data_IF_951516053428
#
_entry.id   IF_951516053428
#
_cell.length_a   1.000
_cell.length_b   1.000
_cell.length_c   1.000
_cell.angle_alpha   90.00
_cell.angle_beta   90.00
_cell.angle_gamma   90.00
#
_symmetry.space_group_name_H-M   'P 1'
#
loop_
_entity.id
_entity.type
_entity.pdbx_description
1 polymer ?
#
# COMPACT_ATOMS: atom_id res chain seq x y z
N UNK A 1 -43.83 7.12 32.59
CA UNK A 1 -42.92 7.24 31.60
C UNK A 1 -43.10 5.58 30.32
N UNK A 2 -44.02 6.02 29.05
CA UNK A 2 -44.71 4.62 27.89
C UNK A 2 -42.90 4.19 27.76
N UNK A 3 -43.01 3.35 27.76
CA UNK A 3 -41.81 1.80 27.34
C UNK A 3 -41.86 2.31 26.08
N UNK A 4 -42.59 2.96 25.24
CA UNK A 4 -42.44 3.58 22.91
C UNK A 4 -41.31 4.74 23.21
N UNK A 5 -41.02 5.51 24.71
CA UNK A 5 -40.33 6.98 23.86
C UNK A 5 -38.85 5.89 24.69
N UNK A 6 -38.48 5.59 25.27
CA UNK A 6 -37.19 4.82 25.73
C UNK A 6 -36.40 3.74 24.89
N UNK A 7 -37.63 3.36 23.83
CA UNK A 7 -36.71 2.73 22.61
C UNK A 7 -37.16 3.41 21.87
N UNK A 8 -37.36 4.41 21.17
CA UNK A 8 -37.74 5.60 20.54
C UNK A 8 -35.92 6.31 20.69
N UNK A 9 -36.03 6.60 21.93
CA UNK A 9 -35.33 7.56 22.35
C UNK A 9 -33.47 7.14 22.50
N UNK A 10 -33.24 5.54 22.36
CA UNK A 10 -32.30 4.57 22.22
C UNK A 10 -31.68 4.25 20.59
N UNK A 11 -32.71 4.11 19.94
CA UNK A 11 -32.66 4.14 18.68
C UNK A 11 -32.32 5.28 18.08
N UNK A 12 -32.42 6.41 18.61
CA UNK A 12 -31.89 7.89 17.85
C UNK A 12 -30.41 8.32 18.29
N UNK A 13 -30.60 7.67 19.60
CA UNK A 13 -29.18 7.73 20.15
C UNK A 13 -27.95 6.77 19.34
N UNK A 14 -28.33 5.75 19.74
CA UNK A 14 -27.58 5.37 18.23
C UNK A 14 -27.42 5.26 17.44
N UNK A 15 -28.26 6.34 16.16
CA UNK A 15 -28.04 6.46 14.83
C UNK A 15 -27.03 7.97 15.19
N UNK A 16 -27.41 8.86 16.28
CA UNK A 16 -26.64 10.05 16.42
C UNK A 16 -24.85 9.43 17.05
N UNK A 17 -24.65 8.38 17.16
CA UNK A 17 -23.97 7.70 17.39
C UNK A 17 -22.87 7.63 16.38
N UNK A 18 -23.62 6.60 15.13
CA UNK A 18 -23.20 6.32 14.32
C UNK A 18 -23.19 7.06 13.25
N UNK A 19 -23.85 8.90 13.16
CA UNK A 19 -23.24 9.66 12.85
C UNK A 19 -22.19 10.31 13.03
N UNK A 20 -22.06 10.46 14.13
CA UNK A 20 -21.24 11.62 14.48
C UNK A 20 -19.88 10.59 14.43
N UNK A 21 -19.51 8.72 14.45
CA UNK A 21 -18.23 8.41 14.14
C UNK A 21 -18.02 8.42 12.63
N UNK A 22 -19.23 8.62 11.77
CA UNK A 22 -18.73 8.72 10.35
C UNK A 22 -18.60 10.42 10.12
N UNK A 23 -19.04 11.20 10.56
CA UNK A 23 -18.39 12.20 10.70
C UNK A 23 -17.17 13.00 10.85
N UNK A 24 -16.74 12.16 12.62
CA UNK A 24 -15.44 11.85 12.27
C UNK A 24 -14.19 11.45 11.85
N UNK A 25 -14.97 9.98 11.14
CA UNK A 25 -13.84 9.31 9.89
C UNK A 25 -13.94 10.37 8.95
N UNK A 26 -14.74 11.31 8.21
CA UNK A 26 -15.13 12.13 7.35
C UNK A 26 -13.63 13.46 7.70
N UNK A 27 -13.55 13.72 9.08
CA UNK A 27 -13.10 15.10 9.68
C UNK A 27 -11.85 14.82 9.39
N UNK A 28 -11.50 13.47 9.76
CA UNK A 28 -10.27 13.34 9.84
C UNK A 28 -9.54 12.59 8.55
N UNK A 29 -10.26 12.29 7.13
CA UNK A 29 -10.05 12.16 5.90
C UNK A 29 -9.62 10.60 5.88
N UNK A 30 -10.10 9.65 7.01
CA UNK A 30 -9.41 8.45 7.35
C UNK A 30 -10.26 7.64 6.24
N UNK A 31 -11.24 7.52 5.67
CA UNK A 31 -11.57 6.84 4.30
C UNK A 31 -10.37 6.79 3.41
N UNK A 32 -10.14 8.09 2.42
CA UNK A 32 -9.33 7.92 2.28
C UNK A 32 -8.17 7.10 2.09
N UNK A 33 -7.76 7.14 3.07
CA UNK A 33 -6.05 6.45 4.18
C UNK A 33 -6.57 4.80 4.08
N UNK A 34 -7.94 4.56 4.62
CA UNK A 34 -8.25 3.11 4.21
C UNK A 34 -8.23 2.30 3.01
N UNK A 35 -8.90 3.11 2.45
CA UNK A 35 -8.79 2.74 0.79
C UNK A 35 -7.34 3.00 -0.13
N UNK A 36 -6.65 3.80 0.32
CA UNK A 36 -4.99 3.74 -0.41
C UNK A 36 -4.20 2.42 0.46
N UNK A 37 -4.78 2.41 1.65
CA UNK A 37 -3.99 1.27 2.63
C UNK A 37 -4.56 -0.24 1.42
N UNK A 38 -5.69 -0.33 1.43
CA UNK A 38 -6.43 -1.76 0.90
C UNK A 38 -5.76 -1.70 -0.05
N UNK A 39 -6.03 -0.59 -1.25
CA UNK A 39 -5.56 -0.76 -2.60
C UNK A 39 -4.05 -1.09 -2.64
N UNK A 40 -3.22 -0.38 -2.36
CA UNK A 40 -1.69 -0.67 -1.73
C UNK A 40 -1.70 -2.12 -1.38
N UNK A 41 -1.93 -2.50 0.11
CA UNK A 41 -1.93 -3.87 0.14
C UNK A 41 -2.36 -5.27 -1.33
N UNK A 42 -3.51 -4.89 -1.98
CA UNK A 42 -3.68 -5.89 -2.89
C UNK A 42 -2.61 -5.78 -4.16
N UNK A 43 -2.50 -4.66 -4.34
CA UNK A 43 -1.00 -4.72 -5.42
C UNK A 43 0.27 -5.26 -4.74
N UNK A 44 0.05 -4.80 -3.27
CA UNK A 44 1.39 -5.69 -3.32
C UNK A 44 1.54 -7.23 -2.98
N UNK A 45 0.04 -8.15 -2.96
CA UNK A 45 -0.30 -9.32 -3.01
C UNK A 45 0.01 -9.34 -4.47
N UNK A 46 -0.67 -8.95 -5.86
CA UNK A 46 -0.53 -9.21 -6.80
C UNK A 46 1.18 -8.86 -7.60
N UNK A 47 2.17 -7.97 -6.48
CA UNK A 47 3.66 -8.26 -6.89
C UNK A 47 4.26 -9.67 -6.51
N UNK A 48 3.81 -9.81 -5.37
CA UNK A 48 4.57 -10.69 -4.68
C UNK A 48 3.89 -12.30 -5.50
N UNK A 49 2.44 -12.33 -6.09
CA UNK A 49 1.87 -13.35 -6.51
C UNK A 49 2.88 -13.59 -8.24
N UNK A 50 3.35 -12.27 -9.03
CA UNK A 50 4.22 -12.49 -10.14
C UNK A 50 5.21 -13.22 -9.84
N UNK A 51 6.00 -12.69 -8.56
CA UNK A 51 7.93 -13.04 -8.24
C UNK A 51 7.43 -14.66 -7.75
N UNK A 52 6.76 -15.10 -6.85
CA UNK A 52 6.48 -16.12 -6.86
C UNK A 52 6.34 -17.32 -7.67
N UNK A 53 5.36 -16.93 -9.04
CA UNK A 53 4.68 -17.30 -10.09
C UNK A 53 5.51 -17.95 -11.25
N UNK A 54 6.38 -16.39 -11.10
CA UNK A 54 7.79 -15.96 -12.57
C UNK A 54 8.96 -16.27 -11.93
N UNK A 55 9.24 -14.90 -11.03
CA UNK A 55 10.61 -15.15 -11.35
C UNK A 55 11.47 -16.19 -10.30
N UNK A 56 9.95 -17.04 -9.30
CA UNK A 56 11.13 -17.84 -8.45
C UNK A 56 11.47 -19.45 -8.92
N UNK A 57 10.49 -19.54 -10.11
CA UNK A 57 10.72 -20.50 -10.52
C UNK A 57 11.48 -20.76 -11.56
N UNK A 58 12.32 -19.68 -12.59
CA UNK A 58 12.91 -19.53 -12.69
C UNK A 58 14.29 -19.25 -12.47
N UNK A 59 14.44 -18.41 -11.11
CA UNK A 59 15.53 -18.46 -10.01
C UNK A 59 15.38 -19.35 -9.20
N UNK A 60 15.26 -20.00 -9.22
CA UNK A 60 15.02 -21.07 -7.84
C UNK A 60 15.63 -22.77 -8.58
N UNK A 61 16.23 -23.27 -9.74
CA UNK A 61 16.84 -24.02 -10.35
C UNK A 61 19.25 -23.42 -9.67
N UNK A 62 18.88 -21.98 -9.72
CA UNK A 62 19.81 -21.03 -9.22
C UNK A 62 20.09 -20.89 -7.93
N UNK A 63 18.90 -20.81 -7.10
CA UNK A 63 19.16 -20.58 -5.82
C UNK A 63 18.83 -22.01 -5.20
N UNK A 64 18.54 -22.74 -5.43
CA UNK A 64 18.72 -24.90 -5.04
C UNK A 64 20.30 -24.55 -5.31
N UNK A 65 20.61 -24.17 -6.13
CA UNK A 65 21.89 -24.52 -6.80
C UNK A 65 23.24 -23.86 -5.18
N UNK A 66 22.73 -22.19 -4.89
CA UNK A 66 23.02 -21.49 -4.18
C UNK A 66 22.95 -21.91 -2.44
N UNK A 67 21.88 -22.37 -1.94
CA UNK A 67 21.14 -22.26 -0.98
C UNK A 67 20.91 -24.05 -0.55
N UNK A 68 21.06 -24.28 -1.56
CA UNK A 68 20.54 -26.02 -1.43
C UNK A 68 21.46 -27.09 -0.58
N UNK A 69 22.70 -26.42 0.15
CA UNK A 69 23.82 -26.88 0.86
C UNK A 69 23.53 -27.08 1.96
N UNK A 70 22.18 -27.73 2.64
CA UNK A 70 21.56 -27.06 4.03
C UNK A 70 22.46 -26.36 5.09
N UNK A 71 22.71 -25.10 5.07
CA UNK A 71 23.78 -24.62 5.85
C UNK A 71 23.24 -24.13 6.79
N UNK A 72 22.56 -25.16 7.77
CA UNK A 72 22.26 -25.45 9.21
C UNK A 72 23.35 -25.45 9.54
N UNK A 73 24.19 -24.13 10.49
CA UNK A 73 25.03 -24.37 11.66
C UNK A 73 24.07 -24.49 12.58
N UNK A 74 24.32 -25.95 13.41
CA UNK A 74 23.76 -25.97 14.84
C UNK A 74 25.42 -25.72 15.75
N UNK A 75 25.16 -25.13 16.61
CA UNK A 75 25.91 -24.57 17.29
C UNK A 75 24.78 -24.58 18.66
N UNK A 76 25.59 -25.60 19.78
CA UNK A 76 24.98 -25.64 21.03
C UNK A 76 23.19 -25.91 21.01
N UNK A 77 22.71 -26.55 20.24
CA UNK A 77 21.42 -27.19 20.23
C UNK A 77 20.54 -26.41 19.93
N UNK A 78 20.94 -25.05 19.15
CA UNK A 78 20.08 -23.82 18.30
C UNK A 78 20.65 -24.09 16.80
N UNK A 79 19.33 -24.05 16.02
CA UNK A 79 19.62 -24.56 14.68
C UNK A 79 19.36 -23.59 13.95
N UNK A 80 20.32 -22.66 13.12
CA UNK A 80 20.23 -21.56 12.45
C UNK A 80 19.79 -21.64 11.35
N UNK A 81 18.64 -21.31 10.32
CA UNK A 81 18.49 -21.62 9.06
C UNK A 81 18.65 -20.34 8.60
N UNK A 82 19.83 -20.02 7.54
CA UNK A 82 20.64 -19.48 7.27
C UNK A 82 20.32 -19.86 5.65
N UNK A 83 19.58 -20.99 5.10
CA UNK A 83 19.12 -21.04 3.61
C UNK A 83 17.66 -20.04 3.69
N UNK A 84 16.93 -19.66 4.72
CA UNK A 84 15.55 -19.28 4.69
C UNK A 84 15.77 -17.54 4.64
N UNK A 85 16.98 -17.21 5.27
CA UNK A 85 17.41 -15.79 5.47
C UNK A 85 17.60 -15.35 3.88
N UNK A 86 18.16 -16.12 3.02
CA UNK A 86 18.81 -16.05 1.32
C UNK A 86 18.00 -15.97 0.24
N UNK A 87 17.14 -16.80 0.92
CA UNK A 87 15.76 -16.68 0.38
C UNK A 87 14.94 -15.42 0.33
N UNK A 88 14.66 -14.93 1.74
CA UNK A 88 14.20 -14.20 1.60
C UNK A 88 14.75 -12.68 0.98
N UNK A 89 16.36 -12.98 1.48
CA UNK A 89 16.97 -11.62 0.63
C UNK A 89 16.75 -11.14 -0.86
N UNK A 90 16.87 -12.37 -1.51
CA UNK A 90 16.85 -12.42 -3.03
C UNK A 90 14.63 -12.11 -3.66
N UNK A 91 14.38 -12.46 -2.65
CA UNK A 91 13.24 -12.36 -2.69
C UNK A 91 12.57 -10.95 -2.44
N UNK A 92 13.87 -10.35 -1.82
CA UNK A 92 13.35 -8.47 -1.51
C UNK A 92 13.89 -7.89 -3.25
N UNK A 93 15.03 -8.43 -3.26
CA UNK A 93 15.87 -7.68 -4.52
C UNK A 93 14.74 -7.72 -5.73
N UNK A 94 13.95 -9.57 -6.00
CA UNK A 94 12.97 -9.40 -7.12
C UNK A 94 11.99 -8.13 -6.76
N UNK A 95 11.45 -8.55 -5.79
CA UNK A 95 10.28 -7.59 -5.23
C UNK A 95 10.67 -6.00 -5.27
N UNK A 96 11.77 -6.09 -4.88
CA UNK A 96 12.16 -4.30 -5.39
C UNK A 96 12.15 -3.60 -6.93
N UNK A 97 12.92 -4.81 -7.40
CA UNK A 97 12.76 -4.75 -8.88
C UNK A 97 11.50 -4.70 -9.35
N UNK A 98 10.24 -5.70 -9.55
CA UNK A 98 9.35 -5.79 -9.56
C UNK A 98 8.75 -4.51 -9.48
N UNK A 99 8.47 -3.50 -8.40
CA UNK A 99 7.66 -2.62 -7.51
C UNK A 99 8.45 -1.18 -9.16
N UNK A 100 10.03 -1.11 -8.96
CA UNK A 100 10.45 -0.01 -9.48
C UNK A 100 9.93 -0.21 -11.35
N UNK A 101 9.38 -1.05 -11.51
CA UNK A 101 9.47 -0.96 -13.49
C UNK A 101 7.72 -0.94 -13.14
N UNK A 102 6.85 -1.52 -12.47
CA UNK A 102 5.19 -0.95 -12.04
C UNK A 102 5.27 0.42 -12.04
N UNK A 103 6.07 1.15 -10.85
CA UNK A 103 6.07 2.72 -11.02
C UNK A 103 6.70 3.36 -12.23
N UNK A 104 7.75 2.94 -12.87
CA UNK A 104 8.29 3.36 -13.77
C UNK A 104 7.06 3.20 -15.10
N UNK A 105 6.58 2.14 -15.49
CA UNK A 105 5.35 1.58 -16.33
C UNK A 105 3.97 2.49 -16.37
N UNK A 106 3.33 2.48 -14.95
CA UNK A 106 2.06 3.12 -14.53
C UNK A 106 2.26 4.86 -13.99
N UNK A 107 3.50 5.36 -14.04
CA UNK A 107 3.30 6.64 -13.87
C UNK A 107 3.81 7.18 -15.45
N UNK A 108 2.66 7.47 -16.39
CA UNK A 108 3.13 8.55 -17.06
C UNK A 108 3.33 10.00 -16.57
N UNK A 109 4.00 10.60 -16.10
CA UNK A 109 4.26 12.01 -15.67
C UNK A 109 3.32 12.67 -16.86
N UNK A 110 1.92 13.12 -16.58
CA UNK A 110 1.55 14.22 -18.04
C UNK A 110 1.70 15.55 -16.72
N UNK A 111 2.65 16.17 -17.41
CA UNK A 111 3.50 17.61 -17.18
C UNK A 111 2.18 17.96 -17.54
N UNK A 112 1.45 18.89 -16.74
CA UNK A 112 0.37 20.25 -17.02
C UNK A 112 1.53 21.34 -17.06
N UNK A 113 1.73 21.49 -18.03
CA UNK A 113 2.62 22.73 -18.91
C UNK A 113 1.60 23.34 -18.91
N UNK A 114 1.02 24.26 -17.94
CA UNK A 114 0.13 25.50 -18.13
C UNK A 114 0.87 27.33 -17.93
N UNK A 115 2.03 27.66 -18.51
CA UNK A 115 2.32 28.64 -18.59
C UNK A 115 1.17 29.79 -18.20
N UNK A 116 1.53 30.20 -17.09
CA UNK A 116 0.53 30.95 -17.36
C UNK A 116 1.33 32.74 -17.92
N UNK A 117 0.61 32.94 -18.78
CA UNK A 117 0.62 34.39 -19.26
C UNK A 117 0.07 35.34 -18.74
N UNK A 118 1.06 35.92 -18.09
CA UNK A 118 0.89 36.99 -17.64
C UNK A 118 0.44 38.08 -18.71
N UNK A 119 -1.11 38.38 -18.20
CA UNK A 119 -2.09 39.31 -18.42
C UNK A 119 -0.70 40.61 -18.34
N UNK A 120 -0.01 40.92 -19.51
CA UNK A 120 0.39 42.24 -19.30
C UNK A 120 -1.10 43.44 -19.47
N UNK A 121 -1.23 43.95 -18.61
CA UNK A 121 -2.10 45.20 -18.48
C UNK A 121 -1.50 46.14 -18.77
N UNK A 122 -1.58 46.12 -20.06
CA UNK A 122 -1.49 47.55 -20.96
C UNK A 122 -3.16 48.05 -21.18
N UNK A 123 -3.12 49.52 -21.21
CA UNK A 123 -4.62 50.05 -21.09
C UNK A 123 -5.52 50.03 -19.85
N UNK A 124 -5.58 51.12 -19.15
CA UNK A 124 -6.58 51.55 -18.77
C UNK A 124 -6.63 52.28 -17.21
N UNK A 125 -5.27 52.28 -16.93
CA UNK A 125 -4.75 53.05 -15.60
C UNK A 125 -4.25 53.80 -15.67
N UNK A 126 -4.64 55.25 -16.82
CA UNK A 126 -4.28 56.44 -16.68
C UNK A 126 -5.09 57.14 -15.03
N UNK A 127 -3.91 57.25 -14.65
CA UNK A 127 -4.40 58.61 -13.38
C UNK A 127 -5.25 58.25 -12.18
#
# INVERSE_FOLDING_TARGET
>A
MSASNVVNATGEAAVEGVNQFVKLLKDFNVIGFALGVMIGNNAAELANSFIDGIIMPTLGPALKRVSGKNMTVNVGGLTFHLEKFFEALMKFFAMALVIFVLLQVGVQMTKPVTWVSVRSVADGVSL
#
